data_IF_321835418750
#
_entry.id   IF_321835418750
#
_cell.length_a   1.000
_cell.length_b   1.000
_cell.length_c   1.000
_cell.angle_alpha   90.00
_cell.angle_beta   90.00
_cell.angle_gamma   90.00
#
_symmetry.space_group_name_H-M   'P 1'
#
loop_
_entity.id
_entity.type
_entity.pdbx_description
1 polymer ?
#
# COMPACT_ATOMS: atom_id res chain seq x y z
N UNK A 1 -0.86 -0.24 15.74
CA UNK A 1 -0.74 -0.31 13.95
C UNK A 1 0.91 0.03 13.20
N UNK A 2 0.83 1.30 13.78
CA UNK A 2 1.79 2.55 12.93
C UNK A 2 3.28 2.10 12.95
N UNK A 3 3.72 1.25 13.97
CA UNK A 3 4.71 0.75 13.80
C UNK A 3 5.41 -0.87 12.68
N UNK A 4 4.53 -1.45 12.96
CA UNK A 4 4.48 -2.61 11.45
C UNK A 4 4.66 -2.14 10.64
N UNK A 5 3.92 -0.34 9.50
CA UNK A 5 3.85 0.12 8.85
C UNK A 5 5.33 0.75 8.76
N UNK A 6 6.09 1.06 9.33
CA UNK A 6 7.57 1.68 9.49
C UNK A 6 8.70 0.69 9.02
N UNK A 7 7.92 -0.83 9.07
CA UNK A 7 9.07 -1.50 8.66
C UNK A 7 8.38 -2.37 6.88
N UNK A 8 7.24 -2.64 6.74
CA UNK A 8 6.84 -2.86 5.30
C UNK A 8 6.70 -1.66 4.61
N UNK A 9 6.49 -0.33 5.08
CA UNK A 9 6.37 0.73 4.82
C UNK A 9 4.97 0.59 3.68
N UNK A 10 3.60 -0.26 4.35
CA UNK A 10 2.54 0.08 3.31
C UNK A 10 1.67 1.40 4.18
N UNK A 11 1.03 1.86 3.37
CA UNK A 11 -0.30 2.77 4.06
C UNK A 11 -1.23 1.82 4.17
N UNK A 12 -2.07 2.68 5.27
CA UNK A 12 -3.10 1.91 6.20
C UNK A 12 -3.90 3.07 6.04
N UNK A 13 -5.40 2.28 5.68
CA UNK A 13 -6.79 3.23 5.58
C UNK A 13 -7.53 2.44 6.56
N UNK A 14 -8.54 3.00 7.45
CA UNK A 14 -9.22 2.36 8.48
C UNK A 14 -10.97 3.34 8.09
N UNK A 15 -11.58 1.96 7.70
CA UNK A 15 -13.10 2.40 7.93
C UNK A 15 -13.62 2.84 9.44
N UNK A 16 -14.91 3.34 8.92
CA UNK A 16 -15.87 3.61 10.41
C UNK A 16 -16.09 2.17 10.55
N UNK A 17 -15.86 0.82 10.44
CA UNK A 17 -16.01 -0.62 10.99
C UNK A 17 -15.23 -0.81 12.12
N UNK A 18 -16.32 -1.01 13.19
CA UNK A 18 -15.85 -1.47 14.77
C UNK A 18 -16.14 -2.76 15.06
N UNK A 19 -15.02 -3.30 14.99
CA UNK A 19 -14.83 -4.81 15.86
C UNK A 19 -15.46 -4.58 17.05
N UNK A 20 -16.46 -5.37 16.95
CA UNK A 20 -17.47 -5.84 18.08
C UNK A 20 -17.38 -7.26 18.75
N UNK A 21 -16.38 -8.09 18.50
CA UNK A 21 -16.18 -9.30 18.86
C UNK A 21 -16.00 -10.17 17.77
N UNK A 22 -16.41 -11.49 18.65
CA UNK A 22 -16.73 -12.22 17.66
C UNK A 22 -18.25 -12.49 16.87
N UNK A 23 -18.40 -12.60 15.04
CA UNK A 23 -19.83 -12.69 14.60
C UNK A 23 -19.37 -13.94 14.34
N UNK A 24 -20.39 -14.72 13.78
CA UNK A 24 -20.81 -16.29 13.06
C UNK A 24 -20.72 -16.17 11.77
N UNK A 25 -21.63 -14.88 11.47
CA UNK A 25 -21.89 -14.61 9.77
C UNK A 25 -21.44 -13.68 9.20
N UNK A 26 -21.68 -13.00 7.86
CA UNK A 26 -21.24 -12.22 7.39
C UNK A 26 -22.38 -11.02 7.35
N UNK A 27 -23.65 -11.71 7.30
CA UNK A 27 -24.87 -10.83 7.79
C UNK A 27 -25.09 -10.13 8.68
N UNK A 28 -24.86 -11.05 9.94
CA UNK A 28 -24.56 -10.70 11.48
C UNK A 28 -23.46 -9.03 11.51
N UNK A 29 -22.42 -9.34 10.47
CA UNK A 29 -21.58 -8.18 10.73
C UNK A 29 -21.75 -7.21 10.15
N UNK A 30 -22.47 -7.73 8.56
CA UNK A 30 -22.70 -5.98 7.47
C UNK A 30 -24.08 -5.35 8.22
N UNK A 31 -25.03 -6.06 8.99
CA UNK A 31 -26.02 -5.69 9.93
C UNK A 31 -25.35 -4.26 11.05
N UNK A 32 -24.23 -5.32 11.58
CA UNK A 32 -24.16 -4.16 13.03
C UNK A 32 -23.39 -3.13 12.35
N UNK A 33 -22.38 -3.56 11.17
CA UNK A 33 -21.85 -2.59 10.75
C UNK A 33 -22.37 -1.51 9.58
N UNK A 34 -23.61 -1.24 9.67
CA UNK A 34 -24.36 -0.52 8.22
C UNK A 34 -23.32 -0.79 7.06
N UNK A 35 -23.95 -1.67 6.53
CA UNK A 35 -23.59 -2.33 5.23
C UNK A 35 -23.21 -1.29 4.01
N UNK A 36 -23.76 -0.07 3.71
CA UNK A 36 -24.04 0.82 3.02
C UNK A 36 -22.83 1.90 3.45
N UNK A 37 -22.76 1.97 4.27
CA UNK A 37 -21.99 3.04 5.89
C UNK A 37 -20.37 2.03 4.98
N UNK A 38 -19.80 0.78 5.52
CA UNK A 38 -18.57 0.56 5.76
C UNK A 38 -18.44 0.26 3.70
N UNK A 39 -19.11 0.16 2.97
CA UNK A 39 -19.23 0.11 1.84
C UNK A 39 -18.36 1.46 1.07
N UNK A 40 -19.21 2.42 1.50
CA UNK A 40 -18.79 3.70 1.21
C UNK A 40 -17.66 4.36 1.39
N UNK A 41 -16.99 3.85 2.82
CA UNK A 41 -15.15 3.78 2.93
C UNK A 41 -14.19 3.19 2.14
N UNK A 42 -14.71 1.46 1.94
CA UNK A 42 -14.17 0.88 0.87
C UNK A 42 -13.84 1.54 -0.53
N UNK A 43 -15.39 1.89 -1.20
CA UNK A 43 -15.19 2.70 -2.15
C UNK A 43 -14.58 4.27 -2.04
N UNK A 44 -14.90 4.91 -1.38
CA UNK A 44 -13.86 6.00 -1.14
C UNK A 44 -12.18 5.58 -1.23
N UNK A 45 -11.39 4.47 -0.04
CA UNK A 45 -10.14 4.12 -0.63
C UNK A 45 -10.04 3.61 -1.52
N UNK A 46 -10.68 2.99 -2.69
CA UNK A 46 -10.47 2.57 -3.97
C UNK A 46 -10.42 3.63 -4.92
N UNK A 47 -11.40 4.70 -4.82
CA UNK A 47 -11.06 6.30 -5.82
C UNK A 47 -9.83 6.68 -4.86
N UNK A 48 -9.56 7.27 -4.09
CA UNK A 48 -8.43 7.62 -3.67
C UNK A 48 -6.93 6.98 -3.70
N UNK A 49 -7.20 6.21 -3.85
CA UNK A 49 -5.70 5.63 -3.51
C UNK A 49 -5.50 4.88 -4.89
N UNK A 50 -6.43 4.41 -5.88
CA UNK A 50 -6.58 4.53 -7.01
C UNK A 50 -5.65 2.95 -7.27
N UNK A 51 -5.74 1.85 -6.95
CA UNK A 51 -4.80 0.71 -6.86
C UNK A 51 -5.31 -0.18 -8.43
N UNK A 52 -4.04 -0.20 -8.68
CA UNK A 52 -4.15 -1.69 -9.80
C UNK A 52 -4.60 -2.99 -9.94
N UNK A 53 -4.94 -3.46 -8.58
CA UNK A 53 -4.96 -4.73 -7.98
C UNK A 53 -5.30 -4.68 -6.55
N UNK A 54 -6.94 -5.18 -6.58
CA UNK A 54 -7.57 -5.50 -5.03
C UNK A 54 -7.19 -6.73 -4.79
N UNK A 55 -6.58 -6.83 -3.74
CA UNK A 55 -6.34 -8.18 -2.71
C UNK A 55 -7.29 -8.47 -1.73
N UNK A 56 -8.19 -9.64 -1.97
CA UNK A 56 -9.19 -9.19 -0.58
C UNK A 56 -8.15 -11.13 0.31
N UNK A 57 -7.81 -10.85 1.43
CA UNK A 57 -7.17 -11.78 2.36
C UNK A 57 -8.42 -13.17 2.20
N UNK A 58 -9.66 -12.89 2.66
CA UNK A 58 -10.50 -13.86 3.09
C UNK A 58 -11.56 -13.89 1.71
N UNK A 59 -11.51 -15.38 1.46
CA UNK A 59 -13.36 -15.49 0.67
C UNK A 59 -14.36 -15.21 0.46
N UNK A 60 -15.26 -14.34 -0.09
CA UNK A 60 -16.56 -13.69 -0.35
C UNK A 60 -17.65 -15.04 0.20
N UNK A 61 -16.89 -16.38 -0.12
CA UNK A 61 -17.83 -17.65 0.34
C UNK A 61 -17.64 -18.69 0.96
N UNK A 62 -16.62 -18.12 1.84
CA UNK A 62 -16.14 -19.33 3.18
C UNK A 62 -16.68 -18.32 4.48
N UNK A 63 -18.03 -19.24 4.70
CA UNK A 63 -18.78 -19.40 6.08
C UNK A 63 -18.09 -19.61 7.21
N UNK A 64 -16.94 -20.80 6.91
CA UNK A 64 -16.10 -21.07 7.94
C UNK A 64 -14.96 -20.59 9.05
N UNK A 65 -15.11 -18.92 8.66
CA UNK A 65 -13.93 -17.99 8.96
C UNK A 65 -15.31 -16.90 10.18
N UNK A 66 -14.65 -16.25 10.85
CA UNK A 66 -15.35 -15.14 11.80
C UNK A 66 -16.07 -14.58 10.26
N UNK A 67 -17.34 -13.89 10.71
CA UNK A 67 -18.40 -13.01 10.06
C UNK A 67 -17.65 -11.29 9.68
N UNK A 68 -16.82 -11.42 10.58
CA UNK A 68 -16.03 -10.41 10.14
C UNK A 68 -14.58 -10.40 8.43
N UNK A 69 -14.42 -11.82 8.58
CA UNK A 69 -13.65 -11.59 7.11
C UNK A 69 -14.01 -11.99 6.42
N UNK A 70 -15.38 -12.65 6.29
CA UNK A 70 -16.41 -13.07 4.99
C UNK A 70 -17.00 -11.61 4.64
N UNK A 71 -17.45 -11.05 5.15
CA UNK A 71 -18.00 -9.46 5.26
C UNK A 71 -16.82 -8.41 4.41
N UNK A 72 -15.54 -8.56 4.89
CA UNK A 72 -14.80 -7.99 4.44
C UNK A 72 -14.59 -8.38 3.07
N UNK A 73 -14.35 -9.44 2.61
CA UNK A 73 -14.24 -9.94 1.67
C UNK A 73 -15.63 -10.02 0.35
N UNK A 74 -16.95 -9.94 0.99
CA UNK A 74 -17.70 -9.01 0.05
C UNK A 74 -18.33 -7.81 -0.23
N UNK A 75 -17.20 -6.99 0.84
CA UNK A 75 -17.50 -5.66 0.65
C UNK A 75 -16.52 -4.98 0.29
N UNK A 76 -15.27 -5.95 -0.27
CA UNK A 76 -14.31 -5.51 -1.15
C UNK A 76 -14.47 -6.02 -2.74
N UNK A 77 -15.18 -7.19 -2.78
CA UNK A 77 -15.87 -7.42 -3.85
C UNK A 77 -17.08 -6.36 -4.98
N UNK A 78 -17.65 -5.66 -3.92
CA UNK A 78 -19.11 -4.36 -4.00
C UNK A 78 -18.28 -3.49 -4.18
N UNK A 79 -17.52 -3.03 -3.62
CA UNK A 79 -16.25 -2.10 -4.00
C UNK A 79 -15.65 -1.98 -5.00
N UNK A 80 -15.10 -2.78 -5.73
CA UNK A 80 -14.61 -2.82 -6.62
C UNK A 80 -15.22 -2.82 -8.18
N UNK A 81 -16.68 -2.91 -8.05
CA UNK A 81 -17.56 -2.63 -8.82
C UNK A 81 -18.15 -0.98 -8.98
N UNK A 82 -18.24 -1.02 -7.59
CA UNK A 82 -19.01 0.33 -6.99
C UNK A 82 -17.91 1.68 -7.21
N UNK A 83 -16.92 1.27 -6.99
CA UNK A 83 -15.48 2.51 -7.25
C UNK A 83 -15.46 2.84 -8.63
N UNK A 84 -15.99 2.49 -9.57
CA UNK A 84 -15.96 2.60 -10.84
C UNK A 84 -17.28 3.42 -11.85
N UNK A 85 -18.34 3.09 -10.50
CA UNK A 85 -19.91 3.19 -10.75
C UNK A 85 -20.27 5.11 -10.41
N UNK A 86 -20.19 6.07 -11.19
CA UNK A 86 -20.41 7.77 -10.32
C UNK A 86 -21.95 7.91 -9.88
N UNK A 87 -22.23 7.17 -10.16
CA UNK A 87 -24.00 6.82 -9.63
C UNK A 87 -24.25 6.27 -7.85
N UNK A 88 -22.84 5.45 -7.61
CA UNK A 88 -22.23 4.88 -6.04
C UNK A 88 -21.85 6.22 -5.51
N UNK A 89 -22.46 6.50 -4.48
CA UNK A 89 -21.83 7.24 -3.68
C UNK A 89 -21.28 8.78 -4.37
N UNK A 90 -22.63 9.62 -4.93
CA UNK A 90 -22.09 10.44 -5.91
C UNK A 90 -21.60 11.90 -5.04
N UNK A 91 -21.76 12.05 -3.87
CA UNK A 91 -21.46 13.10 -2.65
C UNK A 91 -19.58 12.89 -2.57
N UNK A 92 -19.10 11.66 -2.85
CA UNK A 92 -17.70 11.63 -2.75
C UNK A 92 -17.01 12.15 -3.80
N UNK A 93 -17.77 12.41 -5.39
CA UNK A 93 -16.90 12.66 -6.28
C UNK A 93 -16.79 14.33 -6.44
N UNK A 94 -17.19 15.27 -5.68
CA UNK A 94 -16.32 16.10 -5.07
C UNK A 94 -15.19 16.60 -4.65
N UNK A 95 -14.71 15.31 -3.92
CA UNK A 95 -13.19 15.08 -4.01
C UNK A 95 -12.27 14.20 -4.84
N UNK A 96 -12.90 13.36 -5.43
CA UNK A 96 -12.23 11.54 -5.98
C UNK A 96 -13.09 11.89 -6.83
N UNK A 97 -12.27 11.23 -8.19
CA UNK A 97 -12.64 10.34 -9.57
C UNK A 97 -13.14 8.96 -9.38
N UNK A 98 -14.07 8.38 -10.11
CA UNK A 98 -14.22 7.12 -10.07
C UNK A 98 -13.03 6.59 -10.55
N UNK A 99 -12.82 5.14 -10.14
CA UNK A 99 -12.01 4.07 -10.32
C UNK A 99 -12.11 3.15 -10.55
N UNK A 100 -11.39 2.18 -11.75
CA UNK A 100 -11.30 0.86 -11.70
C UNK A 100 -10.37 -0.07 -11.77
N UNK A 101 -10.30 -0.55 -10.58
CA UNK A 101 -8.99 -1.54 -10.63
C UNK A 101 -8.73 -2.04 -11.68
N UNK A 102 -7.78 -2.92 -12.14
CA UNK A 102 -7.82 -4.04 -12.93
C UNK A 102 -7.89 -5.16 -12.79
N UNK A 103 -8.02 -5.63 -11.94
CA UNK A 103 -9.00 -7.03 -11.26
C UNK A 103 -9.12 -6.89 -10.01
N UNK A 104 -9.24 -7.94 -9.28
CA UNK A 104 -9.98 -8.34 -7.39
C UNK A 104 -9.26 -9.49 -7.50
N UNK A 105 -8.42 -9.98 -6.51
CA UNK A 105 -8.16 -11.31 -6.03
C UNK A 105 -8.17 -11.87 -5.28
N UNK A 106 -8.26 -12.98 -4.57
CA UNK A 106 -8.53 -13.64 -3.51
C UNK A 106 -7.36 -14.32 -3.23
N UNK A 107 -6.06 -13.71 -1.98
CA UNK A 107 -5.13 -14.68 -1.62
C UNK A 107 -5.01 -15.35 -0.82
N UNK A 108 -5.02 -17.23 -1.14
CA UNK A 108 -5.25 -18.05 -0.22
C UNK A 108 -4.07 -19.07 -0.34
N UNK A 109 -3.94 -19.63 0.81
CA UNK A 109 -3.08 -21.27 1.23
C UNK A 109 -3.03 -22.11 1.64
N UNK A 110 -2.58 -22.85 1.47
CA UNK A 110 -2.81 -24.48 2.08
C UNK A 110 -3.41 -24.18 3.55
N UNK A 111 -2.71 -23.19 4.21
CA UNK A 111 -3.57 -23.03 5.82
C UNK A 111 -4.70 -23.33 5.83
N UNK A 112 -5.53 -22.30 4.99
CA UNK A 112 -7.13 -22.04 5.02
C UNK A 112 -8.00 -23.76 5.14
N UNK A 113 -7.29 -24.52 4.26
CA UNK A 113 -7.95 -25.82 3.73
C UNK A 113 -7.34 -27.17 4.88
N UNK A 114 -5.85 -26.77 5.17
CA UNK A 114 -5.30 -28.10 6.80
C UNK A 114 -5.92 -28.21 7.73
N UNK A 115 -6.43 -26.91 8.08
CA UNK A 115 -7.08 -26.74 9.89
C UNK A 115 -8.73 -27.13 9.59
N UNK A 116 -9.32 -27.24 8.31
CA UNK A 116 -10.02 -28.01 8.24
C UNK A 116 -10.36 -29.45 7.64
N UNK A 117 -9.21 -30.23 7.73
CA UNK A 117 -8.91 -31.38 7.08
C UNK A 117 -9.52 -31.12 5.60
N UNK A 118 -9.56 -30.30 4.98
CA UNK A 118 -9.65 -30.14 3.44
C UNK A 118 -8.65 -30.31 2.52
N UNK A 119 -8.73 -31.18 1.41
CA UNK A 119 -7.50 -30.65 0.52
C UNK A 119 -7.17 -29.37 -0.35
N UNK A 120 -6.32 -28.76 -0.22
CA UNK A 120 -5.73 -27.94 -1.12
C UNK A 120 -5.46 -27.91 -2.51
N UNK A 121 -6.67 -27.64 -3.86
CA UNK A 121 -6.15 -27.93 -4.98
C UNK A 121 -5.49 -26.76 -5.06
N UNK A 122 -4.56 -26.40 -5.70
CA UNK A 122 -3.68 -24.78 -6.58
C UNK A 122 -4.06 -25.12 -8.01
N UNK A 123 -4.63 -25.73 -8.72
CA UNK A 123 -5.35 -25.49 -9.72
C UNK A 123 -6.03 -24.31 -9.71
N UNK A 124 -6.19 -23.73 -11.17
CA UNK A 124 -6.19 -22.22 -11.49
C UNK A 124 -5.92 -21.49 -11.06
N UNK A 125 -5.11 -21.67 -9.69
CA UNK A 125 -4.53 -20.08 -9.33
C UNK A 125 -3.13 -20.12 -9.81
N UNK A 126 -2.81 -18.62 -9.79
CA UNK A 126 -2.03 -17.76 -10.19
C UNK A 126 -1.05 -17.95 -8.60
N UNK A 127 0.38 -18.31 -9.09
CA UNK A 127 1.63 -18.31 -8.08
C UNK A 127 2.34 -17.57 -8.01
N UNK A 128 2.69 -16.58 -7.04
CA UNK A 128 3.48 -15.99 -6.79
C UNK A 128 5.09 -15.95 -5.76
N UNK A 129 6.01 -16.05 -6.24
CA UNK A 129 7.09 -15.99 -5.22
C UNK A 129 7.30 -14.91 -4.55
N UNK A 130 6.98 -14.98 -3.65
CA UNK A 130 7.43 -13.68 -1.89
C UNK A 130 8.13 -13.88 -1.31
N UNK A 131 9.17 -15.00 -1.32
CA UNK A 131 10.30 -15.21 -0.57
C UNK A 131 11.73 -14.31 -0.25
N UNK A 132 11.96 -14.19 -1.75
CA UNK A 132 13.02 -13.57 -2.11
C UNK A 132 13.69 -12.61 -1.32
N UNK A 133 15.11 -12.94 -1.64
CA UNK A 133 15.97 -11.51 -0.98
C UNK A 133 16.27 -10.56 -1.59
N UNK A 134 16.07 -9.10 -1.20
CA UNK A 134 16.46 -7.94 -1.78
C UNK A 134 17.56 -7.30 -1.47
N UNK A 135 18.33 -7.42 -2.28
CA UNK A 135 19.97 -6.54 -2.06
C UNK A 135 19.58 -5.19 -1.51
N UNK A 136 18.97 -4.42 -2.25
CA UNK A 136 18.78 -3.27 -1.45
C UNK A 136 18.35 -3.02 -0.38
N UNK A 137 17.50 -3.55 0.01
CA UNK A 137 17.04 -3.91 1.41
C UNK A 137 17.69 -4.77 2.37
N UNK A 138 18.63 -5.44 1.97
CA UNK A 138 19.21 -6.23 2.78
C UNK A 138 18.82 -7.49 3.26
N UNK A 139 17.65 -7.72 3.28
CA UNK A 139 16.58 -8.71 3.59
C UNK A 139 15.77 -9.68 2.68
N UNK A 140 15.41 -10.82 3.03
CA UNK A 140 13.90 -11.69 2.25
C UNK A 140 12.66 -10.66 2.89
N UNK A 141 12.00 -10.59 2.05
CA UNK A 141 10.52 -10.43 2.18
C UNK A 141 9.71 -11.23 3.40
N UNK A 142 9.89 -12.28 3.82
CA UNK A 142 9.75 -12.95 4.68
C UNK A 142 10.15 -12.73 5.90
N UNK A 143 11.26 -11.82 6.12
CA UNK A 143 12.05 -11.12 7.01
C UNK A 143 11.34 -10.23 7.52
N UNK A 144 11.49 -8.88 6.82
CA UNK A 144 10.15 -8.18 6.64
C UNK A 144 9.35 -8.33 7.45
N UNK A 145 8.37 -9.50 6.56
CA UNK A 145 6.98 -9.83 6.76
C UNK A 145 6.64 -9.89 8.26
N UNK A 146 7.88 -10.94 8.90
CA UNK A 146 8.27 -11.62 10.38
C UNK A 146 7.94 -10.44 11.38
N UNK A 147 8.73 -9.56 11.04
CA UNK A 147 9.27 -8.19 11.52
C UNK A 147 8.30 -7.22 11.89
N UNK A 148 7.45 -7.16 10.73
CA UNK A 148 6.33 -6.45 11.15
C UNK A 148 4.77 -7.16 11.88
N UNK A 149 4.63 -8.67 11.57
CA UNK A 149 4.16 -9.35 12.46
C UNK A 149 4.69 -9.43 14.03
N UNK A 150 5.32 -9.23 13.92
CA UNK A 150 6.05 -9.09 15.61
C UNK A 150 5.56 -7.77 16.31
N UNK A 151 5.01 -6.77 15.46
CA UNK A 151 4.48 -5.22 16.10
C UNK A 151 3.04 -5.70 16.54
N UNK A 152 2.45 -6.98 16.07
CA UNK A 152 1.38 -6.91 16.50
C UNK A 152 1.27 -7.60 18.24
N UNK A 153 2.05 -6.77 18.88
CA UNK A 153 2.30 -7.51 20.18
C UNK A 153 1.33 -8.06 21.24
N UNK A 154 0.43 -7.20 21.48
CA UNK A 154 -1.19 -7.50 22.25
C UNK A 154 -1.69 -9.14 21.44
N UNK A 155 -1.50 -9.24 20.08
CA UNK A 155 -1.90 -10.39 19.54
C UNK A 155 -1.22 -11.67 19.35
N UNK A 156 -0.42 -11.60 20.15
CA UNK A 156 0.98 -12.74 20.29
C UNK A 156 1.32 -13.28 19.11
N UNK A 157 1.10 -12.94 18.16
CA UNK A 157 0.85 -13.58 16.21
C UNK A 157 2.39 -13.43 16.04
N UNK A 158 3.61 -13.30 16.71
CA UNK A 158 4.94 -12.71 16.09
C UNK A 158 5.95 -14.34 16.00
N UNK A 159 6.39 -14.48 14.90
CA UNK A 159 7.15 -15.70 14.52
C UNK A 159 8.44 -15.63 14.03
N UNK A 160 9.12 -16.43 14.39
CA UNK A 160 10.72 -15.98 14.08
C UNK A 160 10.82 -15.93 11.92
N UNK A 161 11.85 -15.41 11.95
CA UNK A 161 11.65 -15.09 10.46
C UNK A 161 12.16 -16.36 9.48
N UNK A 162 11.36 -16.31 8.54
CA UNK A 162 11.71 -17.38 7.01
C UNK A 162 12.88 -17.13 6.58
N UNK A 163 13.45 -17.96 5.85
CA UNK A 163 14.19 -17.72 4.39
C UNK A 163 14.03 -18.54 3.32
N UNK A 164 14.37 -17.84 2.00
CA UNK A 164 13.92 -19.25 0.87
C UNK A 164 12.50 -18.91 0.56
N UNK A 165 12.50 -19.44 -0.73
CA UNK A 165 11.03 -19.43 -1.71
C UNK A 165 10.15 -19.51 -0.59
N UNK A 166 8.77 -18.47 -0.67
CA UNK A 166 7.66 -18.81 -0.57
C UNK A 166 6.41 -18.09 -1.33
N UNK A 167 5.74 -19.25 -1.57
CA UNK A 167 4.64 -19.43 -2.56
C UNK A 167 3.14 -18.70 -1.92
N UNK A 168 2.73 -17.90 -2.92
CA UNK A 168 1.60 -16.90 -2.52
C UNK A 168 0.27 -17.47 -3.78
N UNK A 169 -0.74 -17.69 -3.30
CA UNK A 169 -1.67 -18.02 -4.19
C UNK A 169 -2.92 -17.15 -4.35
N UNK A 170 -3.14 -17.08 -5.38
CA UNK A 170 -4.23 -16.18 -5.68
C UNK A 170 -5.28 -16.81 -6.91
N UNK A 171 -6.56 -16.39 -6.57
CA UNK A 171 -7.81 -16.58 -7.58
C UNK A 171 -8.21 -15.63 -7.59
N UNK A 172 -8.29 -15.34 -9.08
CA UNK A 172 -9.28 -14.40 -9.43
C UNK A 172 -10.54 -14.15 -8.93
N UNK A 173 -11.14 -13.59 -8.85
CA UNK A 173 -12.89 -13.06 -8.77
C UNK A 173 -13.23 -12.78 -9.60
N UNK A 174 -12.74 -11.37 -9.93
CA UNK A 174 -13.16 -9.83 -10.79
C UNK A 174 -12.39 -9.25 -11.62
N UNK A 175 -12.45 -8.72 -12.76
CA UNK A 175 -11.87 -8.12 -13.44
C UNK A 175 -11.08 -9.00 -15.02
N UNK A 176 -9.68 -8.18 -15.09
CA UNK A 176 -9.42 -8.45 -16.07
C UNK A 176 -8.58 -10.34 -16.05
N UNK A 177 -8.68 -11.30 -16.34
CA UNK A 177 -8.08 -12.47 -16.63
C UNK A 177 -6.35 -12.36 -16.33
N UNK A 178 -5.97 -13.07 -14.90
CA UNK A 178 -4.45 -13.56 -15.45
C UNK A 178 -3.99 -14.59 -16.20
N UNK A 179 -2.91 -14.33 -16.80
CA UNK A 179 -2.14 -15.37 -17.55
C UNK A 179 -1.10 -15.68 -17.28
N UNK A 180 0.06 -14.75 -16.94
CA UNK A 180 1.52 -15.34 -16.58
C UNK A 180 1.33 -14.73 -15.03
N UNK A 181 1.22 -13.66 -14.58
CA UNK A 181 1.34 -13.13 -13.23
C UNK A 181 -0.13 -11.88 -12.84
N UNK A 182 0.43 -11.20 -11.85
CA UNK A 182 -0.63 -10.74 -11.34
C UNK A 182 -0.60 -9.28 -12.07
N UNK A 183 0.04 -8.70 -12.58
CA UNK A 183 0.28 -7.16 -12.70
C UNK A 183 -0.07 -7.37 -14.49
N UNK A 184 -0.11 -8.59 -15.58
CA UNK A 184 -0.38 -8.54 -16.38
C UNK A 184 -1.19 -7.90 -17.06
N UNK A 185 -1.18 -7.11 -18.28
CA UNK A 185 -1.46 -5.85 -18.77
C UNK A 185 -1.99 -4.74 -18.25
N UNK A 186 -1.13 -4.22 -17.03
CA UNK A 186 -0.60 -3.50 -16.06
C UNK A 186 0.35 -2.16 -16.21
N UNK A 187 0.34 -1.59 -17.35
CA UNK A 187 1.40 -0.93 -17.56
C UNK A 187 2.31 -0.22 -15.83
N UNK A 188 3.43 -0.38 -15.60
CA UNK A 188 4.09 -0.45 -14.49
C UNK A 188 5.23 0.40 -14.43
N UNK A 189 5.63 1.00 -15.72
CA UNK A 189 6.83 2.17 -16.23
C UNK A 189 5.88 3.35 -16.33
N UNK A 190 6.93 4.29 -16.59
CA UNK A 190 6.52 5.65 -16.82
C UNK A 190 5.74 5.95 -17.95
N UNK A 191 5.15 4.87 -18.83
CA UNK A 191 4.60 5.31 -20.18
C UNK A 191 2.81 5.45 -19.76
N UNK A 192 2.60 5.10 -18.78
CA UNK A 192 1.55 4.50 -17.95
C UNK A 192 1.21 6.73 -17.49
N UNK A 193 1.80 7.84 -17.36
CA UNK A 193 1.79 8.82 -17.66
C UNK A 193 1.89 9.89 -18.69
N UNK A 194 1.24 10.76 -19.07
CA UNK A 194 1.17 11.17 -20.61
C UNK A 194 2.79 11.43 -20.76
N UNK A 195 3.24 12.06 -22.23
CA UNK A 195 4.26 12.84 -21.87
C UNK A 195 5.55 12.34 -21.02
N UNK A 196 5.76 11.69 -20.32
CA UNK A 196 6.98 11.01 -19.48
C UNK A 196 8.24 10.52 -19.59
N UNK A 197 7.78 10.32 -21.28
CA UNK A 197 9.69 9.93 -21.88
C UNK A 197 10.92 10.58 -21.21
N UNK A 198 11.05 11.94 -21.08
CA UNK A 198 11.81 12.41 -20.97
C UNK A 198 12.56 12.38 -19.39
N UNK A 199 10.98 12.42 -18.53
CA UNK A 199 11.73 12.32 -16.85
C UNK A 199 11.65 10.57 -16.79
N UNK A 200 11.15 9.33 -17.67
CA UNK A 200 11.97 8.50 -17.21
C UNK A 200 13.42 8.10 -17.85
N UNK A 201 13.54 8.73 -19.03
CA UNK A 201 15.25 9.68 -19.29
C UNK A 201 16.20 9.84 -18.42
N UNK A 202 15.42 10.95 -17.44
CA UNK A 202 16.57 11.38 -16.62
C UNK A 202 16.38 10.53 -15.41
N UNK A 203 15.18 10.16 -14.93
CA UNK A 203 15.20 9.08 -13.78
C UNK A 203 16.79 7.92 -14.34
N UNK A 204 16.74 7.66 -15.53
CA UNK A 204 17.76 6.24 -15.97
C UNK A 204 19.02 6.68 -15.57
N UNK A 205 19.45 8.46 -16.28
CA UNK A 205 20.30 9.20 -16.55
C UNK A 205 20.69 9.22 -14.58
N UNK A 206 19.95 9.77 -13.63
CA UNK A 206 20.30 9.69 -12.64
C UNK A 206 21.03 8.41 -11.93
N UNK A 207 20.08 7.87 -11.97
CA UNK A 207 20.63 6.19 -11.39
C UNK A 207 21.60 5.50 -11.96
N UNK A 208 22.46 6.05 -12.98
CA UNK A 208 23.33 5.52 -13.77
C UNK A 208 24.91 6.14 -13.41
N UNK A 209 24.78 7.37 -12.73
CA UNK A 209 25.42 8.40 -12.45
C UNK A 209 25.48 8.52 -10.54
N UNK A 210 24.27 7.78 -9.89
CA UNK A 210 24.59 7.55 -8.84
C UNK A 210 25.59 7.27 -7.90
N UNK A 211 26.56 8.09 -7.24
CA UNK A 211 27.18 7.94 -6.47
C UNK A 211 26.82 7.50 -4.96
N UNK A 212 26.92 6.23 -4.57
CA UNK A 212 26.48 6.43 -2.93
C UNK A 212 28.10 7.18 -1.93
N UNK A 213 28.88 7.53 -2.05
CA UNK A 213 29.83 8.04 -1.59
C UNK A 213 29.72 9.23 -1.23
N UNK A 214 29.34 9.70 -3.05
CA UNK A 214 29.03 11.19 -2.56
C UNK A 214 27.58 11.75 -3.56
N UNK A 215 26.76 11.13 -2.67
CA UNK A 215 25.39 11.34 -3.30
C UNK A 215 24.43 12.50 -3.35
N UNK A 216 25.11 13.58 -3.15
CA UNK A 216 25.05 15.13 -3.24
C UNK A 216 25.18 15.46 -4.61
N UNK A 217 26.23 14.56 -5.62
CA UNK A 217 26.39 14.76 -6.82
C UNK A 217 25.29 14.78 -7.78
N UNK A 218 24.23 14.15 -7.21
CA UNK A 218 23.01 14.27 -7.79
C UNK A 218 21.69 15.10 -7.63
N UNK A 219 21.89 15.69 -6.98
CA UNK A 219 20.89 16.97 -6.66
C UNK A 219 20.74 17.63 -7.53
N UNK A 220 21.57 17.96 -8.41
CA UNK A 220 21.26 19.41 -9.44
C UNK A 220 20.32 18.33 -10.29
N UNK A 221 19.96 17.29 -11.03
CA UNK A 221 19.97 16.67 -11.56
C UNK A 221 18.54 16.17 -11.20
N UNK A 222 18.22 15.61 -10.00
CA UNK A 222 17.18 15.60 -9.19
C UNK A 222 15.98 16.69 -8.69
N UNK A 223 16.15 17.82 -8.73
CA UNK A 223 15.69 19.14 -8.72
C UNK A 223 15.38 19.72 -10.32
N UNK A 224 16.08 19.40 -11.02
CA UNK A 224 15.10 19.69 -12.72
C UNK A 224 14.44 18.48 -12.64
N UNK A 225 14.95 17.25 -12.27
CA UNK A 225 13.45 16.00 -12.39
C UNK A 225 12.64 16.36 -11.96
N UNK A 226 12.13 17.22 -10.41
CA UNK A 226 11.51 17.61 -9.81
C UNK A 226 10.96 18.44 -10.44
N UNK A 227 11.19 19.75 -10.95
CA UNK A 227 10.61 20.54 -11.91
C UNK A 227 10.26 19.62 -13.40
N UNK A 228 10.76 19.14 -14.09
CA UNK A 228 9.85 17.90 -15.23
C UNK A 228 9.00 17.49 -14.78
N UNK A 229 8.92 16.86 -13.38
CA UNK A 229 7.43 16.17 -12.53
C UNK A 229 6.25 17.04 -12.41
N UNK A 230 6.78 18.29 -12.32
CA UNK A 230 5.15 19.48 -12.18
C UNK A 230 4.86 19.55 -13.69
N UNK A 231 5.60 19.66 -14.49
CA UNK A 231 5.53 20.14 -15.82
C UNK A 231 4.06 18.95 -16.58
N UNK A 232 4.20 17.86 -15.77
CA UNK A 232 2.86 16.59 -16.44
C UNK A 232 1.60 16.86 -15.69
N UNK A 233 0.69 16.70 -16.54
CA UNK A 233 -0.47 16.84 -16.22
C UNK A 233 -1.07 15.19 -15.60
N UNK A 234 -1.05 14.82 -14.69
CA UNK A 234 -1.38 13.75 -14.09
C UNK A 234 -2.44 13.99 -12.25
N UNK A 235 -3.04 13.82 -11.78
CA UNK A 235 -3.79 13.82 -10.31
C UNK A 235 -3.80 12.88 -9.55
N UNK A 236 -2.63 11.64 -9.63
CA UNK A 236 -2.78 10.65 -9.69
C UNK A 236 -1.08 10.12 -8.70
N UNK A 237 -0.48 9.65 -9.72
CA UNK A 237 0.93 9.33 -9.53
C UNK A 237 2.00 10.41 -9.84
N UNK A 238 1.73 11.26 -10.25
CA UNK A 238 3.17 12.43 -10.10
C UNK A 238 2.83 12.91 -8.82
N UNK A 239 2.08 13.29 -8.18
CA UNK A 239 2.38 13.82 -6.85
C UNK A 239 2.97 12.98 -5.78
N UNK A 240 2.91 11.92 -5.90
CA UNK A 240 3.46 10.72 -4.93
C UNK A 240 5.14 10.72 -5.55
N UNK A 241 5.28 10.48 -7.07
CA UNK A 241 6.35 10.41 -7.15
C UNK A 241 7.18 12.25 -7.21
N UNK A 242 6.92 12.81 -6.77
CA UNK A 242 7.36 14.62 -6.85
C UNK A 242 8.00 14.32 -4.86
N UNK A 243 6.53 13.67 -4.21
CA UNK A 243 6.81 13.11 -3.36
C UNK A 243 8.16 12.80 -2.36
N UNK A 244 8.47 11.34 -3.37
CA UNK A 244 9.57 10.57 -3.10
C UNK A 244 11.03 10.87 -3.50
N UNK A 245 10.73 12.30 -4.67
CA UNK A 245 11.38 12.90 -4.87
C UNK A 245 12.34 13.90 -4.37
N UNK A 246 11.42 14.51 -3.69
CA UNK A 246 11.32 15.71 -2.50
C UNK A 246 12.45 14.73 -1.13
N UNK A 247 12.06 13.26 -0.96
CA UNK A 247 12.94 13.12 0.41
C UNK A 247 14.25 12.65 -0.22
N UNK A 248 14.15 12.31 -1.51
CA UNK A 248 15.45 11.67 -1.81
C UNK A 248 16.47 12.53 -2.05
N UNK A 249 15.75 14.05 -2.65
CA UNK A 249 16.84 15.18 -2.94
C UNK A 249 17.28 15.57 -1.28
N UNK A 250 16.36 15.51 -0.47
CA UNK A 250 16.58 15.81 1.36
C UNK A 250 18.10 14.59 1.67
N UNK A 251 17.90 13.48 1.81
CA UNK A 251 18.32 12.15 1.38
C UNK A 251 19.52 12.46 0.74
N UNK A 252 20.22 13.00 -0.49
CA UNK A 252 21.34 13.31 -1.04
C UNK A 252 21.95 14.99 -0.35
N UNK A 253 21.03 15.44 0.38
CA UNK A 253 21.84 16.51 0.85
C UNK A 253 22.53 16.05 2.09
N UNK A 254 21.80 15.39 2.85
CA UNK A 254 22.20 14.90 4.16
C UNK A 254 21.87 15.87 5.32
N UNK A 255 20.75 16.62 4.30
CA UNK A 255 19.94 17.21 5.69
C UNK A 255 19.15 16.45 6.88
N UNK A 256 19.45 16.89 7.91
CA UNK A 256 18.63 16.77 9.32
C UNK A 256 17.88 18.04 9.80
N UNK A 257 16.22 17.55 9.87
CA UNK A 257 15.67 18.69 10.61
C UNK A 257 14.74 17.83 11.54
N UNK A 258 14.94 18.08 12.95
CA UNK A 258 14.85 17.67 14.26
C UNK A 258 13.52 18.99 14.46
N UNK A 259 12.34 18.86 15.13
CA UNK A 259 11.42 19.51 16.02
C UNK A 259 10.97 18.64 17.79
N UNK A 260 11.71 19.85 18.36
CA UNK A 260 11.42 18.85 19.83
C UNK A 260 10.95 20.29 20.56
N UNK A 261 10.43 19.25 21.80
CA UNK A 261 9.31 20.19 22.92
C UNK A 261 10.18 19.56 24.27
N UNK A 262 10.30 20.14 25.01
CA UNK A 262 9.94 19.62 26.93
C UNK A 262 9.21 19.17 27.43
N UNK A 263 7.60 19.44 26.63
CA UNK A 263 6.78 19.41 27.08
C UNK A 263 5.89 18.18 26.10
N UNK A 264 5.49 16.98 27.07
CA UNK A 264 5.14 15.92 26.46
C UNK A 264 3.79 16.35 25.98
N UNK A 265 2.64 17.04 26.71
CA UNK A 265 1.71 17.63 26.34
C UNK A 265 1.11 18.98 26.51
N UNK A 266 0.08 19.30 25.46
CA UNK A 266 -0.09 20.61 25.56
C UNK A 266 -1.81 20.36 24.64
N UNK A 267 -1.97 21.40 25.33
CA UNK A 267 -3.32 21.98 25.31
C UNK A 267 -4.22 23.30 24.28
N UNK A 268 -5.00 22.61 23.06
CA UNK A 268 -5.48 23.50 22.32
C UNK A 268 -5.50 25.09 22.49
N UNK A 269 -5.04 25.44 22.10
CA UNK A 269 -4.88 27.18 22.78
C UNK A 269 -3.21 27.53 23.07
N UNK A 270 -2.70 26.64 23.49
CA UNK A 270 -1.56 26.87 24.30
C UNK A 270 -0.15 26.99 23.36
N UNK A 271 0.54 28.26 23.64
CA UNK A 271 1.91 28.44 23.18
C UNK A 271 2.66 27.04 23.44
N UNK A 272 3.04 26.85 22.74
CA UNK A 272 4.21 25.93 23.14
C UNK A 272 5.76 26.00 22.73
N UNK A 273 7.10 26.35 23.07
CA UNK A 273 8.25 26.44 22.73
C UNK A 273 8.64 25.55 21.64
N UNK A 274 9.10 25.43 20.61
CA UNK A 274 9.65 24.33 19.83
C UNK A 274 10.84 24.59 19.39
N UNK A 275 11.97 23.71 19.87
CA UNK A 275 13.32 24.01 19.53
C UNK A 275 13.54 23.17 17.79
N UNK A 276 13.95 24.30 17.13
CA UNK A 276 14.26 23.14 15.56
C UNK A 276 16.04 23.36 15.95
N UNK A 277 16.32 22.10 15.27
CA UNK A 277 17.32 21.75 14.75
C UNK A 277 17.56 21.37 13.35
N UNK A 278 18.40 22.13 12.61
CA UNK A 278 18.99 22.02 10.93
C UNK A 278 20.68 21.72 10.67
N UNK A 279 20.44 20.88 9.85
CA UNK A 279 21.69 20.73 9.94
C UNK A 279 21.65 19.83 8.28
N UNK A 280 22.51 20.76 7.83
CA UNK A 280 22.89 20.59 6.17
C UNK A 280 24.67 20.15 6.20
N UNK A 281 24.66 18.65 5.52
CA UNK A 281 25.94 18.09 5.61
C UNK A 281 27.01 18.08 3.89
N UNK A 282 25.99 18.37 3.33
CA UNK A 282 26.46 18.67 2.17
C UNK A 282 27.07 19.96 1.63
N UNK A 283 28.44 20.39 0.44
CA UNK A 283 29.09 21.49 -0.06
C UNK A 283 27.93 22.28 -0.62
N UNK A 284 26.50 21.79 -1.26
CA UNK A 284 25.83 22.63 -2.03
C UNK A 284 24.96 23.61 -2.07
N UNK A 285 25.14 24.89 -1.88
CA UNK A 285 24.28 25.76 -1.33
C UNK A 285 22.96 25.71 -1.34
#
# INVERSE_FOLDING_TARGET
MLAARRLDHAQQFFSRAVDFGFSKTAEETLRIWDHDKILSDVVWVIRKFRPDVVVTRFSPEDQLTHGHHTASAILAQEAFAAASDPNRFPAQLAFVKPWRPTRLVWNTSPFFFSNRNLPFDPTGLTILEAGGYNPLLGKAYTEIAAASLGMHKSQGVGSPPRRGVRKEYFKLLEGQPITSALFDGIDTSWSRVANSESVAAKIRQIVSEFHPAGPAASVPELLELRQALGGLKDDGWVPEKEAEVDRIIAACLGLHVEASTTNENITPGQTAAIKLEAINRCNIP
#
